data_IF_698262592614
#
_entry.id   IF_698262592614
#
_cell.length_a   1.000
_cell.length_b   1.000
_cell.length_c   1.000
_cell.angle_alpha   90.00
_cell.angle_beta   90.00
_cell.angle_gamma   90.00
#
_symmetry.space_group_name_H-M   'P 1'
#
loop_
_entity.id
_entity.type
_entity.pdbx_description
1 polymer ?
#
# COMPACT_ATOMS: atom_id res chain seq x y z
N UNK A 1 4.95 -11.76 -7.90
CA UNK A 1 5.19 -10.33 -7.61
C UNK A 1 4.32 -9.40 -8.75
N UNK A 2 3.23 -8.80 -8.64
CA UNK A 2 2.46 -7.86 -9.80
C UNK A 2 3.32 -7.13 -10.68
N UNK A 3 3.26 -7.21 -12.11
CA UNK A 3 3.67 -6.16 -12.79
C UNK A 3 3.90 -4.74 -12.42
N UNK A 4 2.55 -4.08 -12.37
CA UNK A 4 2.40 -2.90 -11.85
C UNK A 4 3.18 -2.52 -10.79
N UNK A 5 2.98 -2.96 -9.81
CA UNK A 5 3.71 -3.20 -8.61
C UNK A 5 5.52 -2.88 -9.14
N UNK A 6 5.71 -3.65 -9.47
CA UNK A 6 7.39 -3.73 -9.57
C UNK A 6 7.70 -2.43 -10.97
N UNK A 7 6.67 -1.79 -11.80
CA UNK A 7 6.72 -0.78 -12.19
C UNK A 7 6.67 0.28 -11.76
N UNK A 8 6.16 0.42 -10.62
CA UNK A 8 5.93 1.76 -9.91
C UNK A 8 6.64 1.54 -8.90
N UNK A 9 7.11 0.63 -8.10
CA UNK A 9 8.56 0.27 -7.48
C UNK A 9 10.21 0.78 -8.29
N UNK A 10 9.95 0.29 -9.21
CA UNK A 10 11.47 0.73 -9.95
C UNK A 10 11.42 2.21 -10.81
N UNK A 11 10.38 2.75 -11.05
CA UNK A 11 10.07 3.57 -11.29
C UNK A 11 10.01 5.09 -10.07
N UNK A 12 9.78 4.81 -9.08
CA UNK A 12 9.65 5.55 -8.07
C UNK A 12 11.31 5.59 -7.37
N UNK A 13 12.09 4.53 -7.26
CA UNK A 13 13.30 4.45 -6.76
C UNK A 13 14.30 5.43 -7.19
N UNK A 14 14.06 5.02 -9.26
CA UNK A 14 14.99 5.86 -10.16
C UNK A 14 14.42 7.45 -10.06
N UNK A 15 12.71 7.55 -9.81
CA UNK A 15 12.95 9.46 -9.91
C UNK A 15 13.75 9.19 -8.40
N UNK A 16 13.55 9.14 -7.26
CA UNK A 16 14.05 9.59 -6.04
C UNK A 16 15.75 9.66 -6.15
N UNK A 17 15.69 8.66 -6.74
CA UNK A 17 17.51 9.06 -6.98
C UNK A 17 18.02 9.92 -7.54
N UNK A 18 17.55 9.91 -8.95
CA UNK A 18 17.66 11.00 -10.14
C UNK A 18 17.56 12.37 -9.31
N UNK A 19 16.55 12.80 -8.54
CA UNK A 19 16.39 14.00 -7.63
C UNK A 19 17.61 13.80 -6.88
N UNK A 20 17.80 13.00 -6.08
CA UNK A 20 18.85 13.15 -5.02
C UNK A 20 20.43 13.02 -4.86
N UNK A 21 20.40 12.53 -6.42
CA UNK A 21 21.83 12.47 -7.02
C UNK A 21 22.33 10.79 -6.24
N UNK A 22 21.86 10.31 -6.28
CA UNK A 22 21.81 8.75 -6.07
C UNK A 22 21.92 7.78 -6.32
N UNK A 23 22.44 5.92 -6.18
CA UNK A 23 22.33 5.20 -7.16
C UNK A 23 21.38 4.45 -6.56
N UNK A 24 20.20 3.87 -7.11
CA UNK A 24 19.05 3.18 -7.01
C UNK A 24 19.28 1.63 -7.51
N UNK A 25 19.91 1.50 -8.05
CA UNK A 25 20.09 -0.01 -8.45
C UNK A 25 20.52 -1.19 -7.26
N UNK A 26 21.18 -0.88 -6.81
CA UNK A 26 21.75 -1.74 -5.38
C UNK A 26 20.30 -2.12 -4.24
N UNK A 27 19.02 -0.97 -4.19
CA UNK A 27 18.26 -1.30 -3.36
C UNK A 27 16.67 -1.66 -4.27
N UNK A 28 16.84 -1.34 -5.43
CA UNK A 28 15.70 -2.01 -6.56
C UNK A 28 16.23 -3.14 -7.00
N UNK A 29 17.08 -4.10 -7.01
CA UNK A 29 17.46 -5.24 -6.86
C UNK A 29 17.00 -6.24 -5.94
N UNK A 30 17.50 -5.59 -4.51
CA UNK A 30 16.99 -6.43 -3.63
C UNK A 30 15.73 -5.99 -3.18
N UNK A 31 14.61 -4.89 -2.99
CA UNK A 31 13.45 -4.66 -2.64
C UNK A 31 12.36 -5.53 -4.32
N UNK A 32 12.86 -5.82 -5.21
CA UNK A 32 12.17 -6.91 -6.07
C UNK A 32 12.32 -8.19 -5.81
N UNK A 33 13.83 -8.44 -5.24
CA UNK A 33 14.10 -9.96 -4.43
C UNK A 33 12.94 -10.02 -3.72
N UNK A 34 12.88 -9.19 -2.00
CA UNK A 34 11.81 -9.12 -1.17
C UNK A 34 10.40 -9.11 -1.63
N UNK A 35 9.94 -8.62 -2.79
CA UNK A 35 8.72 -8.59 -3.17
C UNK A 35 7.97 -9.57 -3.96
N UNK A 36 8.89 -10.45 -4.55
CA UNK A 36 9.03 -11.70 -5.22
C UNK A 36 9.16 -13.25 -4.48
N UNK A 37 9.84 -12.91 -3.04
CA UNK A 37 9.75 -14.35 -2.30
C UNK A 37 8.26 -14.48 -2.17
N UNK A 38 8.34 -16.29 -1.93
CA UNK A 38 7.27 -17.01 -1.38
C UNK A 38 7.63 -16.89 -0.04
N UNK A 39 7.25 -16.08 0.99
CA UNK A 39 7.33 -17.02 2.50
C UNK A 39 5.92 -15.80 3.13
N UNK A 40 6.38 -15.90 4.65
CA UNK A 40 5.08 -15.14 5.43
C UNK A 40 5.37 -13.69 5.18
N UNK A 41 4.14 -13.00 5.39
CA UNK A 41 4.31 -12.00 5.21
C UNK A 41 4.66 -11.03 6.06
N UNK A 42 4.53 -10.98 7.26
CA UNK A 42 5.85 -10.29 8.19
C UNK A 42 7.43 -11.07 8.30
N UNK A 43 7.65 -11.80 7.89
CA UNK A 43 8.86 -12.18 7.67
C UNK A 43 9.48 -11.47 6.16
N UNK A 44 8.51 -11.12 5.38
CA UNK A 44 9.26 -10.50 4.56
C UNK A 44 8.65 -9.06 4.78
N UNK A 45 8.26 -8.43 5.84
CA UNK A 45 7.88 -7.03 6.08
C UNK A 45 9.37 -6.62 6.88
N UNK A 46 9.94 -7.58 7.67
CA UNK A 46 11.09 -8.00 8.25
C UNK A 46 12.34 -7.79 7.45
N UNK A 47 12.66 -8.29 6.11
CA UNK A 47 13.33 -8.46 5.05
C UNK A 47 13.48 -7.25 4.82
N UNK A 48 11.74 -6.61 4.29
CA UNK A 48 11.75 -5.34 3.94
C UNK A 48 12.40 -4.33 4.44
N UNK A 49 12.36 -4.28 6.16
CA UNK A 49 12.75 -3.44 6.83
C UNK A 49 14.47 -3.19 6.51
N UNK A 50 15.30 -4.17 6.52
CA UNK A 50 16.35 -4.60 7.14
C UNK A 50 17.25 -4.35 5.53
N UNK A 51 16.25 -4.07 4.43
CA UNK A 51 16.27 -3.09 2.95
C UNK A 51 16.74 -2.00 3.53
N UNK A 52 15.82 -1.47 3.68
CA UNK A 52 15.63 -0.05 4.25
C UNK A 52 17.07 0.33 5.24
N UNK A 53 16.90 0.15 6.01
CA UNK A 53 18.01 -0.06 7.24
C UNK A 53 19.62 -0.55 6.84
N UNK A 54 19.87 -1.18 5.88
CA UNK A 54 20.99 -0.81 4.62
C UNK A 54 21.10 0.47 3.48
N UNK A 55 20.45 0.71 3.51
CA UNK A 55 19.86 1.83 2.57
C UNK A 55 19.09 3.02 3.39
N UNK A 56 20.08 3.68 4.15
CA UNK A 56 19.72 5.09 5.21
C UNK A 56 18.84 6.22 3.97
N UNK A 57 18.98 6.19 2.87
CA UNK A 57 19.22 7.56 1.83
C UNK A 57 18.20 7.48 1.56
N UNK A 58 17.17 6.25 1.33
CA UNK A 58 15.70 6.17 1.00
C UNK A 58 14.81 5.90 1.98
N UNK A 59 15.37 6.29 3.01
CA UNK A 59 14.48 5.85 4.28
C UNK A 59 13.12 6.70 4.33
N UNK A 60 13.22 8.26 3.29
CA UNK A 60 11.88 8.53 3.48
C UNK A 60 10.91 7.93 2.46
N UNK A 61 11.27 6.78 1.54
CA UNK A 61 10.34 6.21 0.90
C UNK A 61 9.56 4.85 1.88
N UNK A 62 10.53 4.36 2.78
CA UNK A 62 9.87 3.80 3.34
C UNK A 62 8.21 2.90 3.94
N UNK A 63 7.35 4.29 4.20
CA UNK A 63 6.43 4.00 5.12
C UNK A 63 5.25 3.56 2.88
N UNK A 64 5.48 4.65 2.38
CA UNK A 64 4.91 4.71 0.88
C UNK A 64 5.17 2.99 0.21
N UNK A 65 6.73 2.64 -0.05
CA UNK A 65 6.66 1.35 -0.17
C UNK A 65 6.46 0.30 0.95
N UNK A 66 6.37 0.21 1.86
CA UNK A 66 5.11 -0.38 2.95
C UNK A 66 3.72 -0.55 2.43
N UNK A 67 3.61 0.02 2.26
CA UNK A 67 1.99 0.59 0.81
C UNK A 67 2.02 -0.48 -0.09
N UNK A 68 2.97 -0.41 -1.08
CA UNK A 68 2.99 -1.08 -2.46
C UNK A 68 3.40 -2.65 -1.53
N UNK A 69 3.81 -3.01 -0.94
CA UNK A 69 4.35 -4.32 -0.04
C UNK A 69 2.47 -4.81 -0.01
N UNK A 70 2.04 -3.69 1.23
CA UNK A 70 0.46 -4.25 1.00
C UNK A 70 -0.04 -4.79 -0.25
N UNK A 71 0.16 -3.51 -1.13
CA UNK A 71 -0.95 -4.32 -1.97
C UNK A 71 -0.32 -5.18 -3.03
N UNK A 72 0.88 -5.58 -2.71
CA UNK A 72 1.90 -6.64 -4.14
C UNK A 72 1.16 -8.03 -2.84
N UNK A 73 0.71 -7.95 -1.82
CA UNK A 73 0.04 -9.35 -0.76
C UNK A 73 -0.90 -9.59 -1.31
N UNK A 74 -2.05 -8.85 -1.35
CA UNK A 74 -3.14 -8.74 -1.79
C UNK A 74 -3.69 -8.77 -2.99
N UNK A 75 -2.57 -8.44 -3.79
CA UNK A 75 -2.97 -8.67 -5.17
C UNK A 75 -2.21 -9.97 -5.61
N UNK A 76 -1.28 -10.26 -5.38
CA UNK A 76 -0.49 -11.59 -5.59
C UNK A 76 -0.42 -12.68 -4.68
N UNK A 77 -0.80 -12.50 -3.62
CA UNK A 77 -0.46 -13.62 -2.65
C UNK A 77 -1.62 -13.74 -2.00
N UNK A 78 -2.80 -12.98 -1.91
CA UNK A 78 -4.39 -13.60 -1.19
C UNK A 78 -5.10 -14.07 -2.48
N UNK A 79 -4.64 -14.04 -3.64
CA UNK A 79 -5.34 -14.90 -4.94
C UNK A 79 -4.75 -15.87 -4.97
N UNK A 80 -3.96 -16.28 -3.94
CA UNK A 80 -3.26 -18.20 -4.03
C UNK A 80 -4.17 -18.66 -2.69
N UNK A 81 -4.23 -17.38 -1.49
CA UNK A 81 -4.55 -18.27 -0.24
C UNK A 81 -6.03 -18.45 -0.31
N UNK A 82 -6.58 -19.30 0.97
CA UNK A 82 -8.08 -19.63 0.66
C UNK A 82 -9.12 -18.89 0.93
N UNK A 83 -10.11 -19.03 0.54
CA UNK A 83 -11.11 -17.86 0.48
C UNK A 83 -11.66 -17.16 2.05
N UNK A 84 -10.96 -17.67 3.04
CA UNK A 84 -11.35 -17.37 4.32
C UNK A 84 -9.72 -16.91 4.84
N UNK A 85 -8.77 -16.29 4.11
CA UNK A 85 -7.60 -15.74 4.69
C UNK A 85 -7.59 -15.06 5.48
N UNK A 86 -8.22 -14.04 4.94
CA UNK A 86 -8.27 -12.66 5.67
C UNK A 86 -9.73 -12.79 6.94
N UNK A 87 -10.15 -13.97 7.12
CA UNK A 87 -11.00 -14.49 8.50
C UNK A 87 -10.17 -15.20 9.44
N UNK A 88 -8.26 -15.30 8.75
CA UNK A 88 -7.86 -16.37 9.59
C UNK A 88 -6.98 -15.32 10.88
N UNK A 89 -6.85 -15.98 12.37
CA UNK A 89 -5.78 -15.34 13.33
C UNK A 89 -4.42 -14.99 12.48
N UNK A 90 -4.22 -15.51 11.32
CA UNK A 90 -2.62 -15.06 10.73
C UNK A 90 -2.99 -13.44 10.48
N UNK A 91 -4.04 -13.62 9.60
CA UNK A 91 -4.09 -11.90 8.98
C UNK A 91 -4.40 -10.99 10.38
N UNK A 92 -5.50 -11.38 11.54
CA UNK A 92 -5.73 -10.84 12.59
C UNK A 92 -3.96 -10.61 12.90
N UNK A 93 -3.47 -10.96 13.35
CA UNK A 93 -2.15 -10.62 13.51
C UNK A 93 -1.34 -9.88 12.97
N UNK A 94 -1.20 -9.85 11.58
CA UNK A 94 -0.77 -9.10 10.41
C UNK A 94 -1.60 -7.74 10.66
N UNK A 95 -2.39 -7.55 10.81
CA UNK A 95 -3.28 -6.62 10.95
C UNK A 95 -2.88 -5.40 12.41
N UNK A 96 -2.76 -6.41 13.33
CA UNK A 96 -2.41 -5.98 14.71
C UNK A 96 -0.61 -5.24 14.64
N UNK A 97 0.25 -6.30 14.14
CA UNK A 97 1.30 -5.38 14.03
C UNK A 97 1.97 -4.74 13.08
N UNK A 98 0.35 -4.02 12.08
CA UNK A 98 0.76 -3.20 11.21
C UNK A 98 0.53 -2.10 10.64
N UNK A 99 -0.56 -1.76 11.76
CA UNK A 99 -1.62 -0.88 11.91
C UNK A 99 -1.20 0.24 11.54
N UNK A 100 -0.02 0.75 12.49
CA UNK A 100 0.68 2.58 12.09
C UNK A 100 1.94 2.24 10.94
N UNK A 101 2.01 1.32 10.10
CA UNK A 101 2.68 0.70 9.19
C UNK A 101 2.48 2.08 7.58
N UNK A 102 0.99 1.87 7.00
CA UNK A 102 1.33 2.28 6.15
C UNK A 102 0.92 3.57 6.46
N UNK A 103 0.52 4.30 4.61
CA UNK A 103 -0.02 5.60 4.68
C UNK A 103 -1.55 6.10 4.59
N UNK A 104 -2.06 6.69 4.38
CA UNK A 104 -3.52 7.18 3.55
C UNK A 104 -3.43 6.96 2.09
N UNK A 105 -2.24 6.94 1.31
CA UNK A 105 -2.17 6.02 -0.36
C UNK A 105 -2.67 5.13 0.00
N UNK A 106 -2.25 3.95 1.09
CA UNK A 106 -2.75 2.52 0.97
C UNK A 106 -4.20 2.65 0.74
N UNK A 107 -5.01 3.06 1.47
CA UNK A 107 -6.40 3.43 1.44
C UNK A 107 -7.07 3.61 -0.11
N UNK A 108 -6.76 4.91 -0.49
CA UNK A 108 -6.84 5.04 -1.95
C UNK A 108 -6.13 3.81 -2.92
N UNK A 109 -5.09 2.92 -2.85
CA UNK A 109 -4.37 1.69 -3.97
C UNK A 109 -5.53 1.00 -3.75
N UNK A 110 -5.76 0.48 -2.25
CA UNK A 110 -6.58 -0.36 -2.02
C UNK A 110 -7.78 -0.50 -3.14
N UNK A 111 -8.87 0.65 -2.58
CA UNK A 111 -9.91 1.62 -3.59
C UNK A 111 -9.67 1.37 -4.96
N UNK A 112 -8.45 1.66 -5.72
CA UNK A 112 -8.23 1.67 -6.96
C UNK A 112 -8.01 0.45 -7.57
N UNK A 113 -7.55 -0.73 -6.80
CA UNK A 113 -7.41 -2.03 -6.80
C UNK A 113 -8.78 -3.13 -6.93
N UNK A 114 -9.65 -2.56 -5.59
CA UNK A 114 -11.03 -3.30 -6.08
C UNK A 114 -11.71 -3.09 -7.01
N UNK A 115 -11.32 -1.23 -7.35
CA UNK A 115 -12.52 -0.67 -8.49
C UNK A 115 -11.93 -1.38 -9.67
N UNK A 116 -10.08 -1.99 -10.11
CA UNK A 116 -10.21 -2.76 -11.11
C UNK A 116 -10.79 -4.06 -10.93
N UNK A 117 -10.84 -4.82 -9.89
CA UNK A 117 -11.12 -6.50 -10.13
C UNK A 117 -12.87 -6.38 -10.26
N UNK A 118 -13.67 -5.09 -9.69
CA UNK A 118 -15.03 -5.17 -9.88
C UNK A 118 -15.05 -4.95 -11.50
N UNK A 119 -14.13 -4.53 -12.48
CA UNK A 119 -14.36 -3.63 -13.35
C UNK A 119 -15.37 -2.35 -13.34
N UNK A 120 -15.15 -1.89 -12.15
CA UNK A 120 -15.90 0.17 -12.10
C UNK A 120 -14.92 0.89 -12.21
N UNK A 121 -15.65 2.55 -12.29
CA UNK A 121 -14.51 3.33 -12.48
C UNK A 121 -14.62 4.02 -11.44
N UNK A 122 -13.09 4.18 -10.80
CA UNK A 122 -12.78 5.03 -9.34
C UNK A 122 -13.45 6.40 -9.51
N UNK A 123 -14.64 6.59 -8.25
CA UNK A 123 -14.78 7.85 -8.23
C UNK A 123 -14.86 8.84 -6.80
N UNK A 124 -14.65 9.69 -6.64
CA UNK A 124 -14.40 10.88 -5.29
C UNK A 124 -15.36 10.08 -3.79
N UNK A 125 -16.77 10.67 -4.50
CA UNK A 125 -17.87 10.18 -3.73
C UNK A 125 -17.99 8.61 -2.91
N UNK A 126 -17.69 7.86 -4.01
CA UNK A 126 -17.50 6.59 -3.82
C UNK A 126 -16.02 5.84 -2.66
N UNK A 127 -15.40 6.13 -3.30
CA UNK A 127 -14.50 6.30 -2.73
C UNK A 127 -14.83 6.98 -0.83
N UNK A 128 -15.28 8.10 -0.89
CA UNK A 128 -15.20 9.14 0.76
C UNK A 128 -15.92 8.15 1.02
N UNK A 129 -17.84 8.30 0.42
CA UNK A 129 -18.90 7.17 1.68
C UNK A 129 -18.92 5.83 1.12
N UNK A 130 -18.49 5.13 0.34
CA UNK A 130 -18.43 3.64 0.74
C UNK A 130 -17.61 3.31 1.06
N UNK A 131 -16.48 3.39 0.62
CA UNK A 131 -15.19 2.84 1.24
C UNK A 131 -14.16 3.50 2.22
N UNK A 132 -14.17 4.68 2.92
CA UNK A 132 -13.72 4.77 3.99
C UNK A 132 -14.99 5.48 4.86
N UNK A 133 -15.92 6.20 4.64
CA UNK A 133 -16.83 6.70 5.66
C UNK A 133 -18.31 5.22 6.19
N UNK A 134 -17.94 4.26 6.41
CA UNK A 134 -18.46 3.23 6.75
C UNK A 134 -19.42 3.37 7.83
N UNK A 135 -20.85 3.72 8.04
CA UNK A 135 -21.62 4.00 9.01
C UNK A 135 -21.72 3.30 10.72
N UNK A 136 -20.29 2.70 10.84
CA UNK A 136 -19.71 2.24 12.63
C UNK A 136 -18.97 3.46 12.92
N UNK A 137 -19.36 3.59 13.92
CA UNK A 137 -18.58 4.77 14.88
C UNK A 137 -17.45 4.62 15.17
N UNK A 138 -17.18 3.54 14.69
CA UNK A 138 -15.53 3.41 14.87
C UNK A 138 -14.84 4.05 13.68
N UNK A 139 -15.15 4.74 12.86
CA UNK A 139 -14.30 5.16 11.58
C UNK A 139 -14.61 7.38 11.70
N UNK A 140 -14.86 7.52 12.92
CA UNK A 140 -14.77 9.15 12.87
C UNK A 140 -13.20 9.87 12.98
N UNK A 141 -12.22 8.78 13.16
CA UNK A 141 -11.32 9.50 13.08
C UNK A 141 -10.32 9.62 11.42
N UNK A 142 -11.15 8.93 10.12
CA UNK A 142 -11.01 9.18 8.96
C UNK A 142 -11.83 10.17 8.68
N UNK A 143 -12.92 10.81 9.43
CA UNK A 143 -14.21 11.35 9.01
C UNK A 143 -12.86 12.94 9.13
N UNK A 144 -12.01 12.51 10.28
CA UNK A 144 -11.25 13.83 10.74
C UNK A 144 -9.56 13.86 9.79
N UNK A 145 -9.58 12.69 9.54
CA UNK A 145 -8.42 12.71 8.12
C UNK A 145 -8.67 13.30 6.99
N UNK A 146 -9.87 13.04 6.51
CA UNK A 146 -10.45 13.27 5.04
C UNK A 146 -11.41 14.81 4.80
N UNK A 147 -11.61 15.33 6.35
CA UNK A 147 -11.86 16.70 6.28
C UNK A 147 -11.91 17.44 5.50
N UNK A 148 -10.96 18.23 4.71
CA UNK A 148 -10.58 19.26 3.92
C UNK A 148 -10.81 18.65 2.50
N UNK A 149 -10.91 17.29 2.24
CA UNK A 149 -10.86 16.62 0.78
C UNK A 149 -12.46 16.98 0.85
N UNK A 150 -13.65 16.47 1.90
CA UNK A 150 -15.18 15.79 2.02
C UNK A 150 -15.50 17.63 1.68
N UNK A 151 -14.58 18.11 2.19
CA UNK A 151 -15.34 19.97 2.52
C UNK A 151 -15.18 20.33 0.88
N UNK A 152 -14.32 20.09 0.30
CA UNK A 152 -14.07 20.58 -1.27
C UNK A 152 -14.27 19.73 -2.30
N UNK A 153 -14.84 18.83 -2.21
CA UNK A 153 -15.78 17.66 -3.21
C UNK A 153 -15.91 18.50 -4.64
N UNK A 154 -16.70 19.00 -4.13
CA UNK A 154 -17.01 20.41 -5.26
C UNK A 154 -16.00 20.37 -6.60
N UNK A 155 -14.62 20.90 -6.12
CA UNK A 155 -13.67 20.95 -6.77
C UNK A 155 -13.39 20.49 -7.87
N UNK A 156 -13.77 18.75 -7.57
CA UNK A 156 -13.17 17.66 -8.62
C UNK A 156 -14.15 17.26 -9.01
N UNK A 157 -15.61 17.76 -9.45
CA UNK A 157 -16.54 17.31 -9.94
C UNK A 157 -17.00 18.47 -10.97
N UNK A 158 -16.19 19.79 -10.67
CA UNK A 158 -16.59 20.62 -12.34
C UNK A 158 -15.43 20.64 -13.39
#
# INVERSE_FOLDING_TARGET
MNSSVQQALIAALDQFAAANKIESLPIEERLVEVFSKDMNFLEKVAEFDEVFDEHPKFDELREVFFDLLMINFFTSDVNKLEEDYLESREWENIEEETIDRGTELLNLLLYINECHDEEIKPGLEDFLKEFLLVEEDEFQDEFHIYEDLISNQQLAES
#
